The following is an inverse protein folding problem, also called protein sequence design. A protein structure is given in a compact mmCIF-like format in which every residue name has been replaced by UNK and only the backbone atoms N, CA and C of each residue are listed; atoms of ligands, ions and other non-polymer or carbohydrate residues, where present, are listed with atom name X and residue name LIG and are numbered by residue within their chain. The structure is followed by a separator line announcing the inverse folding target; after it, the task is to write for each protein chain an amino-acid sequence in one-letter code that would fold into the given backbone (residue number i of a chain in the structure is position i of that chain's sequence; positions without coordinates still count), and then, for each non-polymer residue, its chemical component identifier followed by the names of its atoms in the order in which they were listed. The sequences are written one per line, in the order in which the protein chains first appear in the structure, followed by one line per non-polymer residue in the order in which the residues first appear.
data_IF_847414430327
#
_entry.id   IF_847414430327
#
_cell.length_a   1.000
_cell.length_b   1.000
_cell.length_c   1.000
_cell.angle_alpha   90.00
_cell.angle_beta   90.00
_cell.angle_gamma   90.00
#
_symmetry.space_group_name_H-M   'P 1'
#
loop_
_entity.id
_entity.type
_entity.pdbx_description
1 polymer ?
#
# COMPACT_ATOMS: atom_id res chain seq x y z
N UNK A 1 9.74 -2.31 -10.00
CA UNK A 1 10.19 -2.40 -9.14
C UNK A 1 9.22 -2.17 -7.69
N UNK A 2 9.09 -3.13 -6.54
CA UNK A 2 8.04 -3.24 -5.62
C UNK A 2 8.31 -2.30 -4.80
N UNK A 3 6.77 -1.51 -4.50
CA UNK A 3 7.18 0.38 -4.09
C UNK A 3 6.19 0.03 -3.20
N UNK A 4 5.79 0.90 -1.98
CA UNK A 4 4.74 1.47 -1.11
C UNK A 4 4.45 2.73 -1.97
N UNK A 5 2.92 2.72 -1.62
CA UNK A 5 2.22 3.85 -2.40
C UNK A 5 1.17 4.40 -1.46
N UNK A 6 0.48 5.24 -1.12
CA UNK A 6 -0.51 5.76 -0.46
C UNK A 6 -1.10 7.17 -0.88
N UNK A 7 -2.14 7.67 -0.27
CA UNK A 7 -2.82 8.80 -1.65
C UNK A 7 -2.17 9.75 -1.03
N UNK A 8 -1.88 10.57 -1.90
CA UNK A 8 -1.30 12.21 -1.81
C UNK A 8 -1.64 13.15 -0.53
N UNK A 9 -0.73 13.16 0.11
CA UNK A 9 -0.77 14.25 0.85
C UNK A 9 -1.54 13.53 2.72
N UNK A 10 -1.73 12.07 2.60
CA UNK A 10 -2.67 11.54 3.26
C UNK A 10 -1.59 11.90 4.66
N UNK A 11 -2.19 12.29 6.28
CA UNK A 11 -1.52 11.79 6.89
C UNK A 11 -1.14 10.17 7.60
N UNK A 12 -0.21 9.96 8.08
CA UNK A 12 0.64 9.06 8.34
C UNK A 12 -0.34 8.40 9.40
N UNK A 13 -0.95 7.06 9.49
CA UNK A 13 -1.95 6.62 9.81
C UNK A 13 -1.77 6.34 11.49
N UNK A 14 -2.60 6.56 12.74
CA UNK A 14 -2.84 6.33 14.03
C UNK A 14 -2.82 4.82 14.01
N UNK A 15 -1.87 4.34 14.66
CA UNK A 15 -2.29 3.10 14.74
C UNK A 15 -1.56 1.74 14.05
N UNK A 16 -2.22 0.73 13.74
CA UNK A 16 -1.68 -0.44 12.96
C UNK A 16 -2.07 0.34 11.64
N UNK A 17 -1.14 0.03 11.00
CA UNK A 17 -1.40 0.20 9.27
C UNK A 17 -1.83 -0.56 8.48
N UNK A 18 -2.61 -0.20 7.65
CA UNK A 18 -3.68 -1.24 6.81
C UNK A 18 -2.93 -1.43 5.34
N UNK A 19 -2.62 -2.30 4.85
CA UNK A 19 -1.63 -2.37 3.73
C UNK A 19 -2.64 -3.13 2.90
N UNK A 20 -2.96 -2.53 1.45
CA UNK A 20 -3.40 -3.53 0.82
C UNK A 20 -2.49 -4.12 -0.70
N UNK A 21 -2.32 -5.51 -0.35
CA UNK A 21 -1.40 -6.17 -1.60
C UNK A 21 -1.85 -7.24 -2.20
N UNK A 22 -1.28 -7.67 -3.41
CA UNK A 22 -1.24 -8.78 -3.94
C UNK A 22 -0.36 -9.85 -2.94
N UNK A 23 0.70 -9.28 -2.98
CA UNK A 23 1.92 -9.60 -2.42
C UNK A 23 2.08 -9.60 -0.57
N UNK A 24 0.81 -10.77 -0.13
CA UNK A 24 0.73 -11.22 1.48
C UNK A 24 2.22 -11.22 2.01
N UNK A 25 2.57 -11.96 2.04
CA UNK A 25 4.17 -12.73 2.48
C UNK A 25 5.25 -11.62 1.83
N UNK A 26 5.05 -10.65 1.27
CA UNK A 26 6.41 -9.83 0.84
C UNK A 26 6.04 -8.63 1.71
N UNK A 27 4.95 -8.34 1.99
CA UNK A 27 4.58 -7.26 2.20
C UNK A 27 4.56 -7.36 3.85
N UNK A 28 3.89 -8.82 4.75
CA UNK A 28 4.55 -9.15 6.15
C UNK A 28 5.79 -9.01 6.11
N UNK A 29 6.59 -9.41 5.13
CA UNK A 29 8.50 -9.35 5.86
C UNK A 29 8.97 -8.47 5.49
N UNK A 30 8.52 -7.00 4.64
CA UNK A 30 8.78 -6.00 4.29
C UNK A 30 8.57 -5.00 5.75
N UNK A 31 7.11 -5.32 6.11
CA UNK A 31 6.67 -4.45 7.82
C UNK A 31 8.05 -5.04 8.38
N UNK A 32 8.19 -6.57 9.13
CA UNK A 32 8.34 -7.05 9.58
C UNK A 32 9.76 -6.90 10.36
N UNK A 33 10.70 -6.72 8.91
CA UNK A 33 12.24 -6.03 8.30
C UNK A 33 12.51 -4.93 9.89
N UNK A 34 11.14 -3.93 9.43
CA UNK A 34 11.19 -2.69 9.57
C UNK A 34 10.89 -2.73 11.14
N UNK A 35 10.48 -3.63 11.40
CA UNK A 35 9.93 -3.80 13.08
C UNK A 35 8.45 -3.12 13.46
N UNK A 36 7.81 -3.10 11.95
CA UNK A 36 6.69 -2.62 11.89
C UNK A 36 5.12 -3.69 11.77
N UNK A 37 4.32 -3.47 13.17
CA UNK A 37 3.39 -4.23 12.87
C UNK A 37 1.81 -3.84 12.25
N UNK A 38 1.59 -4.66 10.92
CA UNK A 38 0.38 -4.19 9.86
C UNK A 38 -1.05 -5.04 9.87
N UNK A 39 -1.83 -4.47 9.46
CA UNK A 39 -2.92 -5.61 9.03
C UNK A 39 -2.95 -5.70 7.32
N UNK A 40 -2.70 -6.63 7.03
CA UNK A 40 -2.46 -7.14 5.46
C UNK A 40 -4.01 -7.31 4.35
N UNK A 41 -4.39 -6.67 3.54
CA UNK A 41 -5.74 -7.01 3.19
C UNK A 41 -5.17 -7.57 1.82
N UNK A 42 -5.39 -8.79 1.27
CA UNK A 42 -5.13 -9.45 0.08
C UNK A 42 -6.54 -8.70 -0.65
N UNK A 43 -5.14 -8.23 -1.63
CA UNK A 43 -6.75 -7.88 -2.43
C UNK A 43 -6.22 -8.98 -4.37
N UNK A 44 -6.63 -8.92 -5.35
CA UNK A 44 -6.83 -9.49 -6.68
C UNK A 44 -6.28 -8.73 -7.66
N UNK A 45 -6.73 -6.96 -7.43
CA UNK A 45 -6.24 -6.41 -8.51
C UNK A 45 -7.05 -5.01 -8.54
N UNK A 46 -6.77 -3.74 -9.03
CA UNK A 46 -7.35 -2.57 -8.32
C UNK A 46 -6.65 -2.28 -6.96
N UNK A 47 -5.48 -2.26 -6.96
CA UNK A 47 -4.62 -1.81 -5.56
C UNK A 47 -5.08 -0.57 -5.66
N UNK A 48 -4.97 0.59 -6.54
CA UNK A 48 -5.16 1.63 -6.62
C UNK A 48 -5.95 2.16 -6.39
N UNK A 49 -7.43 1.51 -6.00
CA UNK A 49 -8.35 2.28 -5.77
C UNK A 49 -8.67 1.95 -3.56
N UNK A 50 -7.72 0.86 -3.26
CA UNK A 50 -8.06 0.61 -1.79
C UNK A 50 -7.57 1.54 -1.13
N UNK A 51 -6.51 2.75 -0.87
CA UNK A 51 -6.31 3.75 -0.43
C UNK A 51 -7.48 4.99 -0.99
N UNK A 52 -7.86 5.13 -1.92
CA UNK A 52 -8.63 6.36 -2.10
C UNK A 52 -10.33 5.78 -1.49
N UNK A 53 -10.81 4.89 -1.23
CA UNK A 53 -11.83 4.40 -0.82
C UNK A 53 -11.57 3.91 0.96
N UNK A 54 -10.48 4.33 1.34
CA UNK A 54 -10.16 4.20 2.69
C UNK A 54 -10.06 2.67 3.27
N UNK A 55 -10.22 1.67 2.64
CA UNK A 55 -9.96 0.21 2.70
C UNK A 55 -8.42 0.42 3.18
N UNK A 56 -7.57 0.48 3.13
CA UNK A 56 -6.26 0.71 3.17
C UNK A 56 -5.46 2.10 3.51
N UNK A 57 -4.56 1.98 4.46
CA UNK A 57 -3.64 3.66 4.10
C UNK A 57 -2.54 3.33 2.94
N UNK A 58 -1.94 2.48 3.15
CA UNK A 58 -1.07 2.27 2.12
C UNK A 58 -1.46 0.78 0.89
N UNK A 59 -0.71 0.55 -0.29
CA UNK A 59 -0.35 -0.05 -0.91
C UNK A 59 0.86 -1.16 -1.30
N UNK A 60 1.22 -1.97 -1.39
CA UNK A 60 2.45 -2.51 -2.41
C UNK A 60 1.77 -3.42 -3.25
N UNK A 61 2.75 -2.74 -4.64
CA UNK A 61 2.41 -3.24 -5.93
C UNK A 61 3.92 -2.91 -6.11
N UNK A 62 4.05 -3.95 -7.80
CA UNK A 62 4.81 -4.00 -8.83
C UNK A 62 4.79 -2.36 -9.81
N UNK A 63 5.66 -1.30 -9.27
CA UNK A 63 5.09 -0.07 -10.49
C UNK A 63 6.99 0.07 -11.20
N UNK A 64 6.08 0.36 -12.64
CA UNK A 64 7.53 0.63 -13.43
C UNK A 64 7.84 1.86 -13.60
N UNK A 65 7.09 2.99 -13.83
CA UNK A 65 7.55 4.33 -14.37
C UNK A 65 6.85 5.38 -13.06
N UNK A 66 5.72 4.58 -12.36
CA UNK A 66 5.05 5.26 -11.39
C UNK A 66 3.82 6.04 -11.72
N UNK A 67 3.46 6.31 -13.37
CA UNK A 67 2.69 7.03 -13.90
C UNK A 67 1.28 6.66 -13.61
N UNK A 68 1.21 5.53 -13.25
CA UNK A 68 -0.54 4.76 -12.86
C UNK A 68 -0.74 5.11 -11.41
N UNK A 69 0.13 4.81 -10.87
CA UNK A 69 0.14 5.88 -9.07
C UNK A 69 -0.40 7.57 -9.20
N UNK A 70 0.71 7.79 -9.59
CA UNK A 70 0.51 9.18 -10.08
C UNK A 70 -1.42 9.66 -10.82
N UNK A 71 -1.63 8.89 -11.79
CA UNK A 71 -3.10 8.88 -12.37
C UNK A 71 -3.87 9.00 -11.02
N UNK A 72 -3.44 7.84 -10.32
CA UNK A 72 -4.77 7.69 -8.82
C UNK A 72 -4.24 8.35 -7.79
N UNK A 73 -3.60 9.64 -8.30
CA UNK A 73 -3.71 10.57 -6.74
C UNK A 73 -3.08 9.42 -5.38
N UNK A 74 -1.86 9.00 -6.03
CA UNK A 74 -1.18 8.25 -5.02
C UNK A 74 0.51 8.44 -5.37
N UNK A 75 1.10 8.99 -3.91
CA UNK A 75 2.69 8.84 -4.04
C UNK A 75 3.37 7.95 -2.81
#
# INVERSE_FOLDING_TARGET
KLMTAGAIGAPEPKGRLRVATKFVNVAKRYYAEQGRQVDVIKLYGSMELAPLVGLADKIIDVVDTGNTLRANGLE
#
